data_IF_126238914157
#
_entry.id   IF_126238914157
#
_cell.length_a   1.000
_cell.length_b   1.000
_cell.length_c   1.000
_cell.angle_alpha   90.00
_cell.angle_beta   90.00
_cell.angle_gamma   90.00
#
_symmetry.space_group_name_H-M   'P 1'
#
loop_
_entity.id
_entity.type
_entity.pdbx_description
1 polymer ?
#
# COMPACT_ATOMS: atom_id res chain seq x y z
N UNK A 1 -2.38 30.05 6.98
CA UNK A 1 -3.27 29.71 5.86
C UNK A 1 -2.70 29.63 4.53
N UNK A 2 -2.14 30.74 3.83
CA UNK A 2 -1.65 30.76 2.37
C UNK A 2 -0.68 29.57 2.49
N UNK A 3 0.57 29.22 2.78
CA UNK A 3 1.11 28.41 2.80
C UNK A 3 0.62 26.88 2.98
N UNK A 4 -0.55 26.21 4.18
CA UNK A 4 -1.26 25.46 3.69
C UNK A 4 -2.50 25.32 2.60
N UNK A 5 -2.81 26.26 1.76
CA UNK A 5 -3.33 26.35 0.85
C UNK A 5 -2.53 26.09 -0.36
N UNK A 6 -1.62 26.48 -0.54
CA UNK A 6 -0.61 26.67 -1.32
C UNK A 6 0.11 25.03 -1.69
N UNK A 7 0.96 25.31 -0.87
CA UNK A 7 2.18 23.54 -0.46
C UNK A 7 1.27 22.73 0.61
N UNK A 8 1.26 22.86 1.79
CA UNK A 8 1.21 22.15 2.43
C UNK A 8 0.16 20.88 2.76
N UNK A 9 -0.72 20.72 2.30
CA UNK A 9 -2.03 19.90 1.60
C UNK A 9 -1.01 18.88 0.75
N UNK A 10 -0.22 19.46 -0.09
CA UNK A 10 0.67 18.67 -1.46
C UNK A 10 1.24 17.99 -0.62
N UNK A 11 2.18 18.48 0.79
CA UNK A 11 3.57 17.92 1.03
C UNK A 11 3.18 16.89 2.11
N UNK A 12 1.99 17.21 2.67
CA UNK A 12 1.59 16.39 3.73
C UNK A 12 0.97 14.48 3.01
N UNK A 13 0.00 15.04 2.06
CA UNK A 13 -0.37 13.45 0.56
C UNK A 13 1.04 13.34 0.46
N UNK A 14 2.09 13.83 -0.12
CA UNK A 14 3.44 13.33 -0.60
C UNK A 14 4.16 12.35 0.41
N UNK A 15 4.24 13.03 2.11
CA UNK A 15 4.79 12.13 2.98
C UNK A 15 4.11 10.51 3.75
N UNK A 16 2.68 10.99 3.41
CA UNK A 16 1.65 9.75 3.85
C UNK A 16 1.90 9.09 2.61
N UNK A 17 1.70 8.68 1.29
CA UNK A 17 1.94 8.28 -0.20
C UNK A 17 3.34 7.67 -0.17
N UNK A 18 4.33 8.66 0.92
CA UNK A 18 5.58 8.03 0.00
C UNK A 18 6.42 7.35 1.55
N UNK A 19 5.54 7.22 2.35
CA UNK A 19 5.90 6.37 3.63
C UNK A 19 6.37 5.23 3.38
N UNK A 20 7.54 4.52 3.96
CA UNK A 20 8.23 3.29 3.30
C UNK A 20 7.30 2.13 4.00
N UNK A 21 6.36 2.46 5.15
CA UNK A 21 5.18 1.53 5.60
C UNK A 21 4.53 1.24 4.85
N UNK A 22 3.76 2.26 4.19
CA UNK A 22 3.03 2.18 3.28
C UNK A 22 3.55 1.24 2.39
N UNK A 23 4.90 1.81 0.96
CA UNK A 23 5.29 1.10 0.14
C UNK A 23 5.53 -0.42 0.70
N UNK A 24 6.16 -0.64 1.92
CA UNK A 24 6.05 -2.45 1.91
C UNK A 24 4.81 -3.21 2.35
N UNK A 25 3.89 -2.01 2.53
CA UNK A 25 2.81 -2.60 2.53
C UNK A 25 2.21 -3.43 1.47
N UNK A 26 2.08 -2.12 0.47
CA UNK A 26 1.59 -2.42 -0.74
C UNK A 26 2.18 -3.24 -1.52
N UNK A 27 3.52 -3.41 -1.59
CA UNK A 27 4.53 -4.44 -1.90
C UNK A 27 3.88 -5.85 -1.34
N UNK A 28 3.70 -5.99 0.03
CA UNK A 28 3.02 -7.81 0.74
C UNK A 28 1.72 -7.60 -0.06
N UNK A 29 0.96 -6.86 0.02
CA UNK A 29 -0.46 -7.18 -0.25
C UNK A 29 -0.32 -7.10 -1.92
N UNK A 30 0.29 -6.82 -2.93
CA UNK A 30 0.28 -7.02 -4.37
C UNK A 30 0.70 -8.44 -4.76
N UNK A 31 1.65 -8.82 -3.85
CA UNK A 31 2.14 -10.09 -4.13
C UNK A 31 1.38 -11.43 -3.61
N UNK A 32 0.76 -10.95 -2.02
CA UNK A 32 -0.48 -12.00 -2.37
C UNK A 32 -2.01 -11.98 -2.97
N UNK A 33 -2.01 -10.68 -3.26
CA UNK A 33 -3.68 -10.46 -4.49
C UNK A 33 -3.05 -11.40 -5.63
N UNK A 34 -1.49 -11.53 -6.19
CA UNK A 34 -0.92 -11.73 -6.98
C UNK A 34 -0.87 -13.43 -7.13
N UNK A 35 -0.52 -13.89 -5.67
CA UNK A 35 -0.92 -15.55 -5.66
C UNK A 35 -2.25 -15.77 -5.11
N UNK A 36 -3.32 -15.28 -5.17
CA UNK A 36 -4.08 -15.47 -5.39
C UNK A 36 -4.95 -15.71 -6.60
N UNK A 37 -4.48 -14.63 -7.37
CA UNK A 37 -5.13 -14.48 -9.07
C UNK A 37 -4.53 -15.76 -9.40
N UNK A 38 -3.00 -16.50 -8.93
CA UNK A 38 -2.45 -17.50 -9.48
C UNK A 38 -3.16 -18.76 -9.65
N UNK A 39 -3.45 -19.11 -8.12
CA UNK A 39 -4.36 -19.79 -7.62
C UNK A 39 -5.76 -20.15 -8.15
N UNK A 40 -6.62 -18.98 -8.36
CA UNK A 40 -7.58 -19.19 -9.17
C UNK A 40 -7.65 -19.68 -11.13
N UNK A 41 -6.86 -18.83 -11.61
CA UNK A 41 -6.47 -18.85 -13.09
C UNK A 41 -6.03 -20.54 -13.36
N UNK A 42 -4.96 -20.71 -12.37
CA UNK A 42 -4.49 -22.55 -12.28
C UNK A 42 -6.10 -23.38 -12.31
N UNK A 43 -6.84 -23.35 -11.10
CA UNK A 43 -8.09 -24.09 -10.81
C UNK A 43 -8.80 -23.63 -12.09
N UNK A 44 -9.02 -22.93 -12.83
CA UNK A 44 -10.07 -22.34 -14.07
C UNK A 44 -9.34 -23.12 -14.70
N UNK A 45 -8.26 -22.97 -15.32
CA UNK A 45 -7.40 -23.99 -16.41
C UNK A 45 -7.39 -25.07 -15.89
N UNK A 46 -7.87 -25.89 -15.04
CA UNK A 46 -7.81 -27.26 -14.95
C UNK A 46 -9.15 -27.64 -14.79
N UNK A 47 -9.96 -27.18 -14.42
CA UNK A 47 -11.10 -27.39 -14.49
C UNK A 47 -11.85 -27.23 -16.18
N UNK A 48 -11.38 -26.89 -16.71
CA UNK A 48 -11.15 -26.85 -18.52
C UNK A 48 -10.60 -27.70 -19.14
N UNK A 49 -9.46 -28.00 -18.48
CA UNK A 49 -8.70 -29.15 -19.18
C UNK A 49 -9.26 -30.46 -18.81
N UNK A 50 -9.76 -30.96 -17.48
CA UNK A 50 -10.46 -32.05 -17.12
C UNK A 50 -11.84 -32.01 -18.12
N UNK A 51 -12.53 -30.68 -18.57
CA UNK A 51 -13.76 -31.01 -19.19
C UNK A 51 -13.55 -31.16 -20.58
N UNK A 52 -12.67 -30.89 -21.09
CA UNK A 52 -12.63 -30.15 -22.87
C UNK A 52 -11.98 -32.06 -23.01
N UNK A 53 -11.18 -32.49 -22.07
CA UNK A 53 -10.17 -33.73 -22.32
C UNK A 53 -10.54 -35.07 -21.64
N UNK A 54 -11.81 -34.91 -20.67
CA UNK A 54 -11.74 -35.85 -19.77
C UNK A 54 -10.21 -36.86 -18.91
N UNK A 55 -9.63 -35.67 -18.94
CA UNK A 55 -8.31 -36.87 -18.34
C UNK A 55 -8.64 -36.12 -16.86
N UNK A 56 -7.83 -36.56 -16.13
CA UNK A 56 -7.63 -36.76 -14.53
C UNK A 56 -6.73 -35.51 -14.36
N UNK A 57 -7.52 -33.69 -14.00
CA UNK A 57 -6.09 -33.25 -13.73
C UNK A 57 -7.11 -32.47 -12.95
N UNK A 58 -5.77 -31.96 -11.74
CA UNK A 58 -5.70 -31.46 -10.57
C UNK A 58 -4.84 -30.01 -10.59
N UNK A 59 -4.78 -29.37 -9.26
CA UNK A 59 -3.84 -28.81 -9.11
C UNK A 59 -2.62 -29.09 -8.53
N UNK A 60 -2.06 -30.03 -8.36
CA UNK A 60 -0.89 -30.23 -7.87
C UNK A 60 0.18 -29.75 -7.76
N UNK A 61 0.08 -29.42 -9.57
CA UNK A 61 1.52 -28.79 -10.24
C UNK A 61 1.09 -27.29 -10.45
N UNK A 62 0.25 -26.59 -9.68
CA UNK A 62 0.89 -25.27 -9.55
C UNK A 62 1.28 -24.76 -8.45
N UNK A 63 1.81 -23.55 -8.54
CA UNK A 63 2.93 -23.16 -7.23
C UNK A 63 2.57 -22.90 -6.05
N UNK A 64 1.18 -22.90 -6.11
CA UNK A 64 0.17 -22.09 -4.67
C UNK A 64 -0.32 -23.51 -4.14
N UNK A 65 -0.08 -24.59 -4.52
CA UNK A 65 -0.36 -25.86 -4.27
C UNK A 65 -0.72 -26.18 -2.82
N UNK A 66 -1.47 -26.80 -2.31
CA UNK A 66 -1.84 -26.74 -1.04
C UNK A 66 -1.71 -25.54 0.21
N UNK A 67 -1.65 -24.31 -0.52
CA UNK A 67 -1.42 -22.96 -0.25
C UNK A 67 -2.82 -22.23 0.07
N UNK A 68 -3.53 -21.76 1.60
CA UNK A 68 -4.39 -21.30 1.36
C UNK A 68 -4.17 -19.31 1.13
N UNK A 69 -4.39 -19.24 -0.31
CA UNK A 69 -3.85 -17.82 -0.76
C UNK A 69 -5.10 -16.81 -0.74
N UNK A 70 -6.00 -17.36 -0.30
CA UNK A 70 -7.22 -16.76 0.15
C UNK A 70 -7.09 -16.10 1.19
N UNK A 71 -7.14 -16.96 2.16
CA UNK A 71 -6.74 -16.49 3.80
C UNK A 71 -5.63 -15.28 3.71
N UNK A 72 -4.54 -15.43 2.81
CA UNK A 72 -3.41 -15.26 3.05
C UNK A 72 -3.51 -13.71 2.70
N UNK A 73 -4.34 -13.19 1.26
CA UNK A 73 -4.74 -11.87 1.37
C UNK A 73 -6.08 -11.44 2.18
N UNK A 74 -6.41 -12.26 2.29
CA UNK A 74 -7.52 -11.80 3.79
C UNK A 74 -6.95 -11.05 5.00
N UNK A 75 -5.92 -11.49 5.28
CA UNK A 75 -5.01 -11.04 6.19
C UNK A 75 -4.38 -10.09 6.05
N UNK A 76 -3.75 -9.93 4.87
CA UNK A 76 -2.92 -8.65 3.79
C UNK A 76 -3.93 -7.36 3.86
N UNK A 77 -5.03 -7.61 3.86
CA UNK A 77 -5.84 -6.54 3.13
C UNK A 77 -6.57 -6.14 4.89
N UNK A 78 -6.21 -7.20 5.70
CA UNK A 78 -6.63 -6.40 7.38
C UNK A 78 -5.52 -5.36 7.04
N UNK A 79 -4.15 -6.16 7.28
CA UNK A 79 -3.41 -5.62 7.96
C UNK A 79 -2.92 -4.29 7.28
N UNK A 80 -3.12 -4.11 5.82
CA UNK A 80 -3.67 -3.15 5.50
C UNK A 80 -4.07 -1.97 5.68
N UNK A 81 -5.70 -2.35 6.14
CA UNK A 81 -6.37 -1.45 6.32
C UNK A 81 -6.63 -1.08 7.65
N UNK A 82 -5.69 -1.86 8.60
CA UNK A 82 -4.87 -1.07 10.36
C UNK A 82 -3.96 -0.69 9.96
N UNK A 83 -3.03 -0.15 8.54
CA UNK A 83 -2.09 0.07 8.89
C UNK A 83 -1.15 1.56 9.93
N UNK A 84 -0.49 1.92 10.56
CA UNK A 84 -0.17 2.90 11.20
C UNK A 84 0.73 2.99 10.93
N UNK A 85 0.72 4.51 10.18
CA UNK A 85 1.74 5.07 9.42
C UNK A 85 2.40 6.45 10.75
N UNK A 86 3.27 6.37 11.08
CA UNK A 86 3.78 7.44 11.92
C UNK A 86 3.87 8.28 11.73
N UNK A 87 4.03 8.97 10.30
CA UNK A 87 3.79 10.40 10.17
C UNK A 87 2.31 11.19 10.33
N UNK A 88 1.17 10.02 10.13
CA UNK A 88 0.07 10.83 10.52
C UNK A 88 -0.27 10.86 12.03
N UNK A 89 0.61 10.09 12.70
CA UNK A 89 0.60 10.88 14.32
C UNK A 89 1.44 11.75 14.76
N UNK A 90 2.52 12.42 13.87
CA UNK A 90 3.32 13.80 13.85
C UNK A 90 2.53 14.64 13.27
N UNK A 91 1.45 14.35 12.04
CA UNK A 91 0.47 15.41 11.69
C UNK A 91 -0.10 15.76 13.07
N UNK A 92 -0.66 14.86 13.48
CA UNK A 92 -1.79 15.20 14.78
C UNK A 92 -1.44 15.82 15.91
N UNK A 93 -0.04 15.53 16.24
CA UNK A 93 0.59 16.17 17.29
C UNK A 93 0.77 17.90 16.75
N UNK A 94 1.23 17.97 15.53
CA UNK A 94 1.49 19.35 14.72
C UNK A 94 -0.26 20.02 14.73
N UNK A 95 -1.41 19.51 14.33
CA UNK A 95 -2.45 20.08 14.61
C UNK A 95 -3.25 20.53 15.88
N UNK A 96 -2.63 20.10 16.53
CA UNK A 96 -2.94 20.47 18.29
C UNK A 96 -2.16 21.56 18.93
N UNK A 97 -1.30 22.14 18.07
CA UNK A 97 -0.20 23.39 18.31
C UNK A 97 -1.23 24.61 18.01
N UNK A 98 -1.27 25.63 18.84
CA UNK A 98 -1.62 27.31 18.66
C UNK A 98 -0.80 27.54 17.50
N UNK A 99 0.10 27.06 17.19
CA UNK A 99 1.22 27.28 15.54
C UNK A 99 1.01 26.04 14.91
N UNK A 100 0.47 25.67 14.83
CA UNK A 100 0.29 24.03 13.60
C UNK A 100 1.30 24.38 12.37
N UNK A 101 0.89 25.30 11.78
CA UNK A 101 1.43 26.23 10.70
C UNK A 101 2.96 25.60 10.90
N UNK A 102 3.58 26.62 11.72
CA UNK A 102 4.98 26.71 12.31
C UNK A 102 5.55 24.82 12.18
N UNK A 103 4.51 24.17 13.17
CA UNK A 103 5.01 23.06 13.74
C UNK A 103 4.89 21.83 12.30
N UNK A 104 4.10 21.74 11.35
CA UNK A 104 3.91 21.61 9.97
C UNK A 104 5.06 21.51 9.15
N UNK A 105 5.51 23.26 9.14
CA UNK A 105 6.73 23.66 8.46
C UNK A 105 8.36 22.78 9.06
N UNK A 106 7.94 22.33 10.31
CA UNK A 106 9.44 21.98 10.64
C UNK A 106 8.75 20.38 10.23
N UNK A 107 7.75 19.94 10.29
CA UNK A 107 7.86 18.10 10.03
C UNK A 107 7.87 18.50 8.02
N UNK A 108 7.32 19.50 7.25
CA UNK A 108 7.26 19.78 5.75
C UNK A 108 8.22 20.72 5.51
N UNK A 109 9.43 20.81 5.64
CA UNK A 109 10.76 22.23 5.32
C UNK A 109 9.96 21.93 3.85
N UNK A 110 9.82 23.40 3.19
CA UNK A 110 9.60 23.94 2.09
C UNK A 110 10.56 23.89 1.26
N UNK A 111 10.67 22.75 0.21
CA UNK A 111 11.57 22.25 -0.37
C UNK A 111 11.79 23.67 -0.83
N UNK A 112 13.17 23.72 -1.07
CA UNK A 112 13.79 25.62 -0.94
C UNK A 112 13.25 26.17 -1.77
N UNK A 113 12.97 27.58 -1.32
CA UNK A 113 13.41 28.70 -2.28
C UNK A 113 14.52 28.10 -2.80
N UNK A 114 15.27 27.38 -3.78
CA UNK A 114 16.08 27.53 -4.37
C UNK A 114 15.79 28.57 -5.29
N UNK A 115 15.90 30.01 -4.87
CA UNK A 115 15.89 31.15 -5.39
C UNK A 115 17.44 31.46 -4.39
N UNK A 116 18.53 31.45 -5.20
CA UNK A 116 19.63 31.81 -4.72
C UNK A 116 20.84 30.95 -4.94
N UNK A 117 20.89 30.83 -6.42
CA UNK A 117 22.76 30.41 -6.99
C UNK A 117 22.68 31.14 -8.05
N UNK A 118 22.91 33.10 -7.94
CA UNK A 118 23.30 33.28 -8.77
C UNK A 118 24.93 32.95 -9.10
#
# INVERSE_FOLDING_TARGET
MLWLKECGIASVAELVLNSEELDKMVARLVVAARNHGYAQGYAECSHLVVNALKVDWDTSRSTTHGVNTSAALVAMKTEFNNLQLPVMDLINVALQSEDHVAQLKEIFPDGGEDEDLA
#
